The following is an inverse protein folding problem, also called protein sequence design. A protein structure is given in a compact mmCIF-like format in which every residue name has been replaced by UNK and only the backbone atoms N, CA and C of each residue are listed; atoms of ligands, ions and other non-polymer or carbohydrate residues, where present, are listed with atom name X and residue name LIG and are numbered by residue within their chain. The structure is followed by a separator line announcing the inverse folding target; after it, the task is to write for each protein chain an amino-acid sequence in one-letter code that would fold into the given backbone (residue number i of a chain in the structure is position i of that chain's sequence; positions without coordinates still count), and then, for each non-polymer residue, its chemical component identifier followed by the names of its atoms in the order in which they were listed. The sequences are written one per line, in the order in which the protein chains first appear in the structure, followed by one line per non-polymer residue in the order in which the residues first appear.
data_IF_947485937310
#
_entry.id   IF_947485937310
#
_cell.length_a   1.000
_cell.length_b   1.000
_cell.length_c   1.000
_cell.angle_alpha   90.00
_cell.angle_beta   90.00
_cell.angle_gamma   90.00
#
_symmetry.space_group_name_H-M   'P 1'
#
loop_
_entity.id
_entity.type
_entity.pdbx_description
1 polymer ?
#
# COMPACT_ATOMS: atom_id res chain seq x y z
N UNK A 1 13.20 -18.99 -41.31
CA UNK A 1 12.29 -18.18 -42.20
C UNK A 1 13.19 -16.40 -41.90
N UNK A 2 13.00 -16.08 -43.32
CA UNK A 2 13.79 -14.61 -42.58
C UNK A 2 12.88 -13.43 -42.58
N UNK A 3 13.71 -12.23 -41.99
CA UNK A 3 12.79 -11.67 -41.34
C UNK A 3 11.90 -11.11 -43.26
N UNK A 4 12.02 -10.71 -44.07
CA UNK A 4 11.50 -10.52 -45.50
C UNK A 4 10.35 -11.69 -45.90
N UNK A 5 10.37 -12.61 -44.89
CA UNK A 5 9.73 -14.13 -45.63
C UNK A 5 8.32 -13.70 -44.03
N UNK A 6 8.42 -12.96 -43.24
CA UNK A 6 7.70 -13.00 -41.83
C UNK A 6 6.56 -11.55 -42.48
N UNK A 7 7.43 -10.67 -42.75
CA UNK A 7 6.54 -9.54 -43.64
C UNK A 7 5.94 -9.74 -44.80
N UNK A 8 6.51 -10.31 -46.06
CA UNK A 8 5.77 -10.86 -46.70
C UNK A 8 4.40 -11.72 -46.84
N UNK A 9 4.63 -12.61 -45.85
CA UNK A 9 3.38 -13.22 -45.57
C UNK A 9 2.61 -12.23 -44.40
N UNK A 10 2.66 -11.66 -43.45
CA UNK A 10 2.17 -10.54 -42.90
C UNK A 10 0.73 -9.39 -44.14
N UNK A 11 1.64 -9.24 -44.95
CA UNK A 11 1.46 -8.50 -46.45
C UNK A 11 0.59 -8.99 -47.10
N UNK A 12 0.54 -10.82 -47.12
CA UNK A 12 -0.37 -11.36 -48.02
C UNK A 12 -1.57 -11.95 -47.62
N UNK A 13 -1.46 -11.67 -45.83
CA UNK A 13 -2.61 -12.22 -45.08
C UNK A 13 -3.94 -11.08 -45.74
N UNK A 14 -4.77 -11.09 -46.40
CA UNK A 14 -5.73 -10.17 -46.33
C UNK A 14 -6.80 -10.46 -45.37
N UNK A 15 -6.41 -9.81 -44.43
CA UNK A 15 -7.19 -9.75 -42.79
C UNK A 15 -8.33 -9.04 -43.61
N UNK A 16 -9.80 -9.81 -43.49
CA UNK A 16 -11.12 -9.39 -43.97
C UNK A 16 -11.24 -8.08 -43.04
N UNK A 17 -11.89 -7.17 -43.43
CA UNK A 17 -12.25 -5.64 -42.71
C UNK A 17 -13.22 -6.52 -41.37
N UNK A 18 -12.91 -6.45 -40.32
CA UNK A 18 -13.78 -6.92 -39.39
C UNK A 18 -15.97 -6.55 -39.88
N UNK A 19 -16.12 -7.82 -39.55
CA UNK A 19 -17.73 -7.64 -39.76
C UNK A 19 -18.32 -6.22 -38.99
N UNK A 20 -19.15 -5.56 -39.79
CA UNK A 20 -20.08 -4.53 -39.25
C UNK A 20 -21.24 -5.35 -38.20
N UNK A 21 -21.63 -6.78 -38.07
CA UNK A 21 -22.10 -7.29 -37.14
C UNK A 21 -21.36 -7.41 -35.64
N UNK A 22 -19.61 -7.92 -35.79
CA UNK A 22 -18.90 -7.83 -34.73
C UNK A 22 -19.04 -6.50 -34.09
N UNK A 23 -19.31 -5.29 -35.08
CA UNK A 23 -18.85 -3.76 -34.41
C UNK A 23 -20.58 -3.58 -33.87
N UNK A 24 -21.48 -4.15 -34.33
CA UNK A 24 -22.71 -3.58 -33.63
C UNK A 24 -22.91 -4.52 -32.21
N UNK A 25 -21.99 -5.64 -32.52
CA UNK A 25 -22.28 -6.76 -30.82
C UNK A 25 -21.16 -6.07 -29.99
N UNK A 26 -20.04 -5.42 -30.15
CA UNK A 26 -19.19 -4.61 -29.87
C UNK A 26 -19.89 -3.71 -29.08
N UNK A 27 -20.89 -2.67 -29.71
CA UNK A 27 -20.98 -1.59 -29.32
C UNK A 27 -22.42 -1.97 -28.11
N UNK A 28 -23.33 -2.93 -28.86
CA UNK A 28 -24.26 -3.25 -27.31
C UNK A 28 -23.40 -3.45 -26.61
N UNK A 29 -22.52 -4.36 -26.35
CA UNK A 29 -21.71 -4.73 -25.05
C UNK A 29 -21.21 -3.71 -24.36
N UNK A 30 -20.60 -2.82 -25.25
CA UNK A 30 -20.19 -1.55 -24.14
C UNK A 30 -21.80 -0.60 -23.90
N UNK A 31 -22.61 -0.44 -24.46
CA UNK A 31 -23.62 0.44 -24.20
C UNK A 31 -24.56 -0.58 -22.61
N UNK A 32 -24.63 -1.68 -23.02
CA UNK A 32 -24.98 -2.73 -21.36
C UNK A 32 -23.98 -2.55 -20.11
N UNK A 33 -22.83 -2.37 -20.39
CA UNK A 33 -21.68 -2.81 -19.52
C UNK A 33 -22.03 -1.39 -18.52
N UNK A 34 -21.48 0.09 -19.31
CA UNK A 34 -21.53 1.27 -18.95
C UNK A 34 -22.37 1.78 -17.66
N UNK A 35 -24.17 1.63 -17.71
CA UNK A 35 -24.59 1.64 -16.60
C UNK A 35 -23.96 1.00 -15.68
N UNK A 36 -24.27 -0.25 -15.10
CA UNK A 36 -23.38 -1.35 -14.16
C UNK A 36 -21.99 -1.21 -13.73
N UNK A 37 -21.29 -0.72 -14.65
CA UNK A 37 -20.12 0.15 -14.31
C UNK A 37 -20.02 1.95 -13.34
N UNK A 38 -21.12 2.32 -13.65
CA UNK A 38 -21.49 3.34 -13.11
C UNK A 38 -21.83 3.33 -11.54
N UNK A 39 -22.61 2.69 -11.67
CA UNK A 39 -23.87 1.94 -10.51
C UNK A 39 -22.49 1.58 -9.45
N UNK A 40 -21.60 0.92 -9.72
CA UNK A 40 -20.66 -0.02 -9.04
C UNK A 40 -19.32 0.81 -8.41
N UNK A 41 -18.83 2.25 -9.44
CA UNK A 41 -18.37 3.61 -8.83
C UNK A 41 -18.47 4.04 -8.24
N UNK A 42 -19.50 4.36 -7.85
CA UNK A 42 -20.69 5.01 -6.93
C UNK A 42 -20.88 4.78 -5.77
N UNK A 43 -20.92 3.16 -5.75
CA UNK A 43 -20.88 2.52 -4.73
C UNK A 43 -19.36 2.42 -3.80
N UNK A 44 -18.39 1.85 -4.58
CA UNK A 44 -17.22 2.06 -4.18
C UNK A 44 -16.77 3.66 -3.57
N UNK A 45 -16.96 4.11 -4.22
CA UNK A 45 -17.23 6.27 -3.69
C UNK A 45 -17.78 6.34 -2.16
N UNK A 46 -18.81 5.53 -2.02
CA UNK A 46 -19.64 5.27 -0.93
C UNK A 46 -18.87 4.77 0.27
N UNK A 47 -18.09 3.79 -0.09
CA UNK A 47 -17.27 3.11 0.63
C UNK A 47 -16.12 3.77 1.08
N UNK A 48 -15.42 4.14 -0.16
CA UNK A 48 -14.49 5.04 0.32
C UNK A 48 -14.67 6.45 1.17
N UNK A 49 -15.92 7.14 0.91
CA UNK A 49 -16.31 7.82 1.72
C UNK A 49 -16.79 7.72 3.49
N UNK A 50 -17.42 6.29 3.73
CA UNK A 50 -17.29 6.02 4.69
C UNK A 50 -15.89 6.01 5.86
N UNK A 51 -14.99 5.14 5.07
CA UNK A 51 -13.43 4.74 5.11
C UNK A 51 -12.96 6.26 5.55
N UNK A 52 -13.27 7.11 4.47
CA UNK A 52 -12.57 8.58 4.85
C UNK A 52 -13.52 8.86 5.99
N UNK A 53 -14.59 9.27 5.91
CA UNK A 53 -15.05 9.46 7.11
C UNK A 53 -14.65 8.67 8.87
N UNK A 54 -14.73 7.69 8.82
CA UNK A 54 -14.03 7.23 9.87
C UNK A 54 -12.65 7.00 10.31
N UNK A 55 -11.72 7.67 8.63
CA UNK A 55 -10.26 7.47 9.13
C UNK A 55 -10.17 9.19 9.59
N UNK A 56 -10.87 9.98 9.23
CA UNK A 56 -11.52 11.50 9.74
C UNK A 56 -11.81 11.58 10.83
N UNK A 57 -12.83 10.56 11.45
CA UNK A 57 -13.16 10.77 12.87
C UNK A 57 -12.23 10.10 13.73
N UNK A 58 -11.94 9.36 13.49
CA UNK A 58 -10.08 8.53 14.07
C UNK A 58 -9.30 9.87 14.26
N UNK A 59 -8.91 9.66 13.27
CA UNK A 59 -8.06 11.64 12.79
C UNK A 59 -7.69 12.13 14.08
N UNK A 60 -9.34 13.09 14.03
CA UNK A 60 -10.15 14.00 14.56
C UNK A 60 -10.28 13.79 15.90
N UNK A 61 -10.71 12.35 16.64
CA UNK A 61 -10.58 11.42 17.44
C UNK A 61 -9.11 11.68 18.33
N UNK A 62 -7.73 11.17 17.45
CA UNK A 62 -6.33 11.33 17.68
C UNK A 62 -6.10 12.26 17.94
N UNK A 63 -6.69 13.59 17.00
CA UNK A 63 -6.41 14.96 17.21
C UNK A 63 -7.21 15.89 18.45
N UNK A 64 -8.76 15.27 18.43
CA UNK A 64 -9.51 16.06 19.74
C UNK A 64 -8.72 15.28 21.06
N UNK A 65 -8.46 14.05 21.24
CA UNK A 65 -7.30 13.61 22.42
C UNK A 65 -5.83 14.26 22.79
N UNK A 66 -5.34 14.68 21.61
CA UNK A 66 -4.30 15.27 21.79
C UNK A 66 -4.02 16.99 21.36
N UNK A 67 -5.33 17.34 20.78
CA UNK A 67 -5.82 18.72 20.48
C UNK A 67 -6.81 19.31 21.73
N UNK A 68 -7.24 18.77 22.66
CA UNK A 68 -7.61 18.71 24.10
C UNK A 68 -6.12 18.93 24.64
N UNK A 69 -5.13 18.23 24.56
CA UNK A 69 -4.09 17.91 25.02
C UNK A 69 -3.23 18.85 24.67
N UNK A 70 -4.03 19.54 23.43
CA UNK A 70 -2.85 20.70 22.51
C UNK A 70 -3.05 22.13 23.07
N UNK A 71 -4.74 21.88 23.22
CA UNK A 71 -5.52 23.22 23.21
C UNK A 71 -5.22 23.58 25.02
N UNK A 72 -5.28 22.50 25.80
CA UNK A 72 -4.61 22.55 27.42
C UNK A 72 -3.03 23.00 27.63
N UNK A 73 -2.29 22.44 26.33
CA UNK A 73 -0.85 22.99 26.47
C UNK A 73 -0.81 24.56 25.80
N UNK A 74 -1.85 24.90 25.00
CA UNK A 74 -1.21 26.13 24.18
C UNK A 74 -2.48 27.31 24.92
N UNK A 75 -3.22 26.99 24.89
CA UNK A 75 -4.07 27.93 25.93
C UNK A 75 -3.88 27.73 28.11
N UNK A 76 -3.01 26.99 28.36
CA UNK A 76 -2.23 26.91 30.16
C UNK A 76 -0.73 26.65 29.88
N UNK A 77 -0.19 27.02 28.67
CA UNK A 77 1.08 26.41 28.00
C UNK A 77 2.40 26.19 29.32
N UNK A 78 2.54 27.52 30.61
CA UNK A 78 3.48 27.57 31.46
C UNK A 78 2.54 26.42 32.44
N UNK A 79 1.34 26.63 33.02
CA UNK A 79 1.14 25.82 34.15
C UNK A 79 0.95 24.45 33.64
N UNK A 80 0.53 23.69 32.34
CA UNK A 80 0.56 22.36 31.83
C UNK A 80 2.00 21.83 31.81
N UNK A 81 3.11 22.66 31.20
CA UNK A 81 4.12 22.29 31.64
C UNK A 81 4.90 22.40 32.68
N UNK A 82 4.35 22.99 34.05
CA UNK A 82 4.50 22.70 35.11
C UNK A 82 4.07 21.65 35.87
N UNK A 83 2.82 21.22 35.29
CA UNK A 83 2.32 19.96 36.28
C UNK A 83 2.95 18.46 35.35
N UNK A 84 3.28 19.07 34.63
CA UNK A 84 3.16 17.35 33.52
C UNK A 84 4.99 17.16 33.08
N UNK A 85 6.00 18.11 33.65
CA UNK A 85 7.67 17.68 33.77
C UNK A 85 7.85 17.49 32.62
N UNK A 86 7.37 17.21 31.71
CA UNK A 86 7.58 16.76 30.10
C UNK A 86 7.40 18.06 28.97
N UNK A 87 8.45 18.11 28.58
CA UNK A 87 8.81 18.85 28.08
C UNK A 87 8.66 18.48 26.36
N UNK A 88 7.37 17.99 26.11
CA UNK A 88 7.05 17.01 24.80
C UNK A 88 6.48 18.62 24.30
N UNK A 89 7.31 18.94 23.08
CA UNK A 89 6.42 19.81 22.10
C UNK A 89 5.66 18.59 21.59
N UNK A 90 4.28 19.05 20.87
CA UNK A 90 2.95 18.06 20.35
C UNK A 90 3.85 17.83 18.90
N UNK A 91 4.37 16.34 18.64
CA UNK A 91 4.85 15.95 17.92
C UNK A 91 4.56 16.24 16.71
N UNK A 92 4.79 17.41 15.99
CA UNK A 92 4.43 18.01 14.66
C UNK A 92 4.03 16.85 13.39
N UNK A 93 5.39 15.97 13.47
CA UNK A 93 5.68 14.97 13.11
C UNK A 93 4.86 13.58 13.03
N UNK A 94 3.70 13.70 14.16
CA UNK A 94 2.98 12.95 14.53
C UNK A 94 1.83 12.80 13.95
N UNK A 95 1.12 14.34 14.07
CA UNK A 95 -0.26 15.04 13.47
C UNK A 95 0.02 15.05 11.52
N UNK A 96 1.41 14.92 11.10
CA UNK A 96 1.25 14.84 9.61
C UNK A 96 1.49 13.28 9.56
N UNK A 97 2.01 12.40 9.93
CA UNK A 97 1.99 11.43 10.06
C UNK A 97 0.47 10.06 9.89
N UNK A 98 -0.35 11.22 10.81
CA UNK A 98 -1.64 10.76 10.96
C UNK A 98 -2.31 11.44 9.91
N UNK A 99 -2.25 12.46 9.19
CA UNK A 99 -2.71 13.29 8.34
C UNK A 99 -2.49 12.31 6.81
N UNK A 100 -1.74 11.56 6.78
CA UNK A 100 -1.24 11.24 5.80
C UNK A 100 -2.21 9.80 4.67
N UNK A 101 -1.91 9.05 5.79
CA UNK A 101 -3.02 8.28 4.91
C UNK A 101 -4.57 8.86 4.83
N UNK A 102 -5.39 9.64 5.55
CA UNK A 102 -6.52 10.80 5.15
C UNK A 102 -6.09 11.16 4.42
N UNK A 103 -5.16 12.11 3.85
CA UNK A 103 -5.22 12.74 2.42
C UNK A 103 -4.60 11.98 1.11
N UNK A 104 -4.24 10.48 1.22
CA UNK A 104 -4.04 9.43 0.26
C UNK A 104 -5.59 8.73 0.14
N UNK A 105 -6.10 8.64 1.05
CA UNK A 105 -7.61 8.46 0.71
C UNK A 105 -8.15 9.05 0.16
N UNK A 106 -8.45 10.53 0.53
CA UNK A 106 -9.27 11.22 -0.10
C UNK A 106 -8.64 11.28 -1.78
N UNK A 107 -7.25 10.99 -1.93
CA UNK A 107 -7.03 11.09 -3.24
C UNK A 107 -7.36 9.93 -3.97
N UNK A 108 -7.21 8.65 -3.30
CA UNK A 108 -7.74 7.41 -3.76
C UNK A 108 -9.02 7.51 -4.49
N UNK A 109 -10.34 8.21 -3.74
CA UNK A 109 -10.96 8.56 -3.94
C UNK A 109 -11.41 9.31 -5.19
N UNK A 110 -10.95 10.33 -5.18
CA UNK A 110 -10.66 11.05 -6.53
C UNK A 110 -10.65 10.27 -7.89
N UNK A 111 -9.15 9.77 -7.95
CA UNK A 111 -8.38 8.62 -8.64
C UNK A 111 -9.18 7.90 -9.40
N UNK A 112 -10.19 7.26 -8.19
CA UNK A 112 -11.24 5.81 -8.67
C UNK A 112 -12.58 6.78 -10.17
N UNK A 113 -12.68 7.78 -10.17
CA UNK A 113 -13.06 8.32 -11.05
C UNK A 113 -13.06 8.81 -12.21
N UNK A 114 -11.41 8.54 -12.25
CA UNK A 114 -10.69 8.34 -14.15
C UNK A 114 -10.84 7.03 -14.09
N UNK A 115 -11.18 6.53 -15.60
CA UNK A 115 -11.14 5.40 -16.07
C UNK A 115 -10.03 5.08 -16.65
N UNK A 116 -9.06 5.54 -16.55
CA UNK A 116 -7.51 6.07 -17.02
C UNK A 116 -6.54 4.45 -16.59
N UNK A 117 -5.89 3.65 -16.79
CA UNK A 117 -5.00 2.86 -16.20
C UNK A 117 -4.35 2.93 -14.98
N UNK A 118 -3.29 4.21 -15.02
CA UNK A 118 -2.48 4.80 -13.95
C UNK A 118 -3.29 5.37 -13.32
N UNK A 119 -4.47 6.05 -12.95
CA UNK A 119 -4.83 6.64 -11.62
C UNK A 119 -5.98 5.52 -10.84
N UNK A 120 -6.05 4.17 -11.94
CA UNK A 120 -6.86 2.89 -11.25
C UNK A 120 -5.60 2.13 -10.24
N UNK A 121 -4.34 2.14 -10.95
CA UNK A 121 -3.59 1.73 -10.09
C UNK A 121 -3.13 2.39 -9.24
N UNK A 122 -2.61 3.83 -8.93
CA UNK A 122 -2.10 3.88 -8.05
C UNK A 122 -2.92 4.12 -6.99
N UNK A 123 -4.66 4.26 -6.94
CA UNK A 123 -5.93 3.87 -6.30
C UNK A 123 -5.79 2.69 -5.28
N UNK A 124 -5.71 1.54 -6.50
CA UNK A 124 -5.59 0.37 -5.39
C UNK A 124 -4.22 0.67 -4.93
N UNK A 125 -3.05 0.54 -5.32
CA UNK A 125 -1.85 0.83 -4.43
C UNK A 125 -2.57 1.57 -3.21
N UNK A 126 -2.75 2.76 -3.27
CA UNK A 126 -3.26 3.58 -1.83
C UNK A 126 -4.04 2.60 -0.55
N UNK A 127 -5.15 1.95 -1.36
CA UNK A 127 -6.33 1.06 -1.10
C UNK A 127 -5.09 0.05 0.35
N UNK A 128 -4.80 -0.64 -0.76
CA UNK A 128 -3.85 -2.19 -0.43
C UNK A 128 -2.89 -1.15 0.71
N UNK A 129 -1.96 -0.29 1.09
CA UNK A 129 -1.21 0.42 1.63
C UNK A 129 -2.17 0.63 2.79
N UNK A 130 -3.14 1.30 2.76
CA UNK A 130 -4.29 2.05 3.86
C UNK A 130 -4.60 0.76 4.31
N UNK A 131 -5.38 -0.36 3.92
CA UNK A 131 -6.15 -1.61 4.64
C UNK A 131 -4.63 -2.39 5.18
N UNK A 132 -3.28 -2.18 4.97
CA UNK A 132 -2.83 -2.94 5.83
C UNK A 132 -1.71 -2.11 6.87
N UNK A 133 -1.94 -0.66 7.11
CA UNK A 133 -1.81 0.40 8.07
C UNK A 133 -2.90 0.24 9.00
N UNK A 134 -4.05 0.17 8.56
CA UNK A 134 -5.27 -0.55 9.11
C UNK A 134 -5.55 -1.42 10.01
N UNK A 135 -4.74 -2.74 9.61
CA UNK A 135 -4.63 -4.27 10.32
C UNK A 135 -3.80 -4.04 11.29
N UNK A 136 -2.03 -3.02 11.02
CA UNK A 136 -1.43 -3.18 11.82
C UNK A 136 -1.61 -2.62 13.03
N UNK A 137 -2.27 -1.21 12.80
CA UNK A 137 -2.76 -0.23 13.72
C UNK A 137 -3.88 -1.02 14.44
N UNK A 138 -4.48 -2.33 14.48
CA UNK A 138 -5.55 -3.14 14.90
C UNK A 138 -4.79 -3.87 15.43
N UNK A 139 -3.95 -4.64 15.14
CA UNK A 139 -3.18 -5.23 16.09
C UNK A 139 -1.83 -5.51 16.96
N UNK A 140 -1.50 -3.90 16.71
CA UNK A 140 -0.19 -3.56 17.69
C UNK A 140 -0.62 -2.48 18.32
N UNK A 141 -1.54 -1.37 18.10
CA UNK A 141 -2.13 -0.46 18.97
C UNK A 141 -3.24 -0.63 20.16
N UNK A 142 -3.18 0.11 21.25
CA UNK A 142 -3.89 -0.01 22.15
C UNK A 142 -5.73 -0.28 21.55
N UNK A 143 -6.55 -0.09 22.47
CA UNK A 143 -8.17 -0.46 22.42
C UNK A 143 -8.76 0.83 21.61
N UNK A 144 -7.98 1.96 21.96
CA UNK A 144 -8.66 3.49 21.46
C UNK A 144 -8.18 3.47 19.92
N UNK A 145 -6.89 2.74 19.77
CA UNK A 145 -6.83 2.83 18.15
C UNK A 145 -7.12 1.71 17.05
N UNK A 146 -7.22 0.71 18.10
CA UNK A 146 -7.46 -0.68 17.18
C UNK A 146 -8.77 -0.74 16.51
N UNK A 147 -9.74 -0.53 17.06
CA UNK A 147 -11.69 -0.34 16.82
C UNK A 147 -11.18 0.56 15.41
N UNK A 148 -10.99 1.74 15.21
CA UNK A 148 -10.69 2.45 13.96
C UNK A 148 -10.19 2.03 13.00
N UNK A 149 -8.46 1.33 13.27
CA UNK A 149 -7.97 0.60 12.89
C UNK A 149 -8.55 -1.11 11.91
N UNK A 150 -9.05 -1.07 12.71
CA UNK A 150 -10.01 -2.72 12.00
C UNK A 150 -11.48 -1.83 10.92
N UNK A 151 -12.13 -0.92 11.33
CA UNK A 151 -12.72 -0.44 10.63
C UNK A 151 -12.11 0.40 9.37
N UNK A 152 -11.13 1.19 9.55
CA UNK A 152 -10.13 1.25 8.17
C UNK A 152 -9.88 -0.01 7.21
N UNK A 153 -9.45 -0.44 7.63
CA UNK A 153 -9.47 -2.25 7.48
C UNK A 153 -10.40 -2.58 6.33
N UNK A 154 -11.66 -2.88 7.01
CA UNK A 154 -12.67 -3.37 6.48
C UNK A 154 -13.37 -2.68 5.28
N UNK A 155 -13.49 -1.09 5.52
CA UNK A 155 -13.72 -0.89 4.26
C UNK A 155 -12.76 -0.43 3.09
N UNK A 156 -11.77 -0.42 3.55
CA UNK A 156 -10.69 -0.85 2.45
C UNK A 156 -10.62 -1.87 1.60
N UNK A 157 -10.86 -3.25 2.24
CA UNK A 157 -10.73 -4.70 1.89
C UNK A 157 -12.36 -4.65 0.87
N UNK A 158 -13.30 -3.61 1.62
CA UNK A 158 -14.21 -4.33 0.40
C UNK A 158 -14.74 -3.17 -0.39
N UNK A 159 -13.36 -2.11 -0.33
CA UNK A 159 -13.42 -1.09 -1.53
C UNK A 159 -12.22 -2.35 -2.48
N UNK A 160 -11.39 -2.52 -2.31
CA UNK A 160 -10.85 -3.39 -3.03
C UNK A 160 -11.21 -5.03 -3.95
N UNK A 161 -12.33 -5.07 -2.89
CA UNK A 161 -13.22 -6.34 -3.69
C UNK A 161 -14.42 -5.48 -4.86
N UNK A 162 -14.81 -4.51 -4.65
CA UNK A 162 -15.28 -3.27 -5.53
C UNK A 162 -14.78 -2.75 -6.49
N UNK A 163 -13.65 -2.49 -6.62
CA UNK A 163 -12.61 -2.32 -7.22
C UNK A 163 -11.91 -3.13 -8.62
N UNK A 164 -12.23 -4.45 -8.23
CA UNK A 164 -11.94 -6.07 -8.63
C UNK A 164 -11.95 -5.82 -10.25
N UNK A 165 -11.77 -5.97 -10.81
CA UNK A 165 -11.55 -5.80 -12.49
C UNK A 165 -12.12 -4.39 -13.39
N UNK A 166 -12.17 -3.65 -12.99
CA UNK A 166 -12.24 -2.40 -13.37
C UNK A 166 -11.33 -1.26 -13.89
N UNK A 167 -11.38 -0.62 -15.25
CA UNK A 167 -10.71 0.43 -15.20
C UNK A 167 -8.91 -0.28 -15.52
N UNK A 168 -8.59 -1.34 -15.28
CA UNK A 168 -7.46 -1.70 -15.24
C UNK A 168 -7.59 -2.41 -16.82
N UNK A 169 -8.87 -2.49 -17.96
CA UNK A 169 -9.10 -2.76 -18.91
C UNK A 169 -8.49 -1.58 -20.16
N UNK A 170 -7.56 -1.89 -21.28
CA UNK A 170 -6.44 -1.21 -21.89
C UNK A 170 -8.18 -0.08 -22.42
N UNK A 171 -8.30 1.18 -22.56
CA UNK A 171 -9.13 1.87 -22.72
C UNK A 171 -8.63 2.24 -24.52
N UNK A 172 -9.48 3.24 -25.24
CA UNK A 172 -9.39 3.45 -26.68
C UNK A 172 -7.74 4.78 -26.35
N UNK A 173 -7.42 4.46 -25.15
CA UNK A 173 -6.78 5.99 -25.22
C UNK A 173 -5.37 5.73 -24.56
N UNK A 174 -5.24 4.43 -23.94
CA UNK A 174 -4.35 3.81 -22.78
C UNK A 174 -2.83 3.44 -24.55
N UNK A 175 -2.35 4.36 -24.74
CA UNK A 175 -1.46 4.15 -25.76
C UNK A 175 -0.18 3.77 -25.65
N UNK A 176 0.49 3.94 -24.36
CA UNK A 176 1.87 3.09 -23.91
C UNK A 176 2.01 2.23 -22.60
N UNK A 177 0.90 1.48 -22.59
CA UNK A 177 0.91 0.26 -21.33
C UNK A 177 -0.35 -0.92 -21.80
N UNK A 178 0.66 -1.55 -22.71
CA UNK A 178 -0.51 -2.65 -23.03
C UNK A 178 0.12 -3.68 -22.83
N UNK A 179 0.79 -4.37 -21.42
CA UNK A 179 0.79 -5.63 -21.59
C UNK A 179 0.02 -7.30 -22.20
N UNK A 180 0.73 -7.47 -23.29
CA UNK A 180 -0.91 -8.35 -23.94
C UNK A 180 -0.55 -9.79 -22.81
N UNK A 181 0.76 -10.13 -22.26
CA UNK A 181 1.09 -11.29 -21.67
C UNK A 181 0.99 -10.99 -20.23
N UNK A 182 0.81 -11.30 -19.15
CA UNK A 182 1.47 -11.12 -17.53
C UNK A 182 0.41 -10.30 -16.82
N UNK A 183 -0.35 -9.37 -17.61
CA UNK A 183 -1.30 -8.29 -17.04
C UNK A 183 -1.51 -8.20 -15.60
N UNK A 184 -2.24 -9.31 -15.37
CA UNK A 184 -2.84 -9.64 -13.91
C UNK A 184 -1.23 -9.48 -13.06
N UNK A 185 -0.32 -10.43 -13.11
CA UNK A 185 0.92 -10.51 -12.59
C UNK A 185 1.42 -8.89 -11.98
N UNK A 186 1.69 -8.21 -13.25
CA UNK A 186 2.21 -7.06 -13.64
C UNK A 186 2.01 -5.94 -12.71
N UNK A 187 0.47 -6.15 -12.85
CA UNK A 187 -0.76 -5.02 -11.73
C UNK A 187 -0.93 -5.36 -10.35
N UNK A 188 -0.61 -6.40 -10.08
CA UNK A 188 -0.43 -7.04 -9.13
C UNK A 188 0.86 -6.41 -7.78
N UNK A 189 2.14 -6.92 -8.90
CA UNK A 189 3.38 -5.99 -8.29
C UNK A 189 3.29 -5.15 -8.14
N UNK A 190 2.81 -4.36 -9.35
CA UNK A 190 2.89 -2.44 -9.19
C UNK A 190 1.62 -1.79 -8.28
N UNK A 191 0.84 -2.74 -7.63
CA UNK A 191 -0.05 -2.13 -6.56
C UNK A 191 0.83 -2.51 -5.40
N UNK A 192 1.23 -3.56 -5.42
CA UNK A 192 2.11 -3.85 -3.85
C UNK A 192 3.30 -2.88 -3.78
N UNK A 193 3.96 -2.89 -5.00
CA UNK A 193 5.37 -1.71 -4.72
C UNK A 193 5.07 -0.26 -4.94
N UNK A 194 3.58 -0.04 -5.34
CA UNK A 194 3.14 0.88 -4.33
C UNK A 194 2.92 1.60 -3.10
N UNK A 195 2.37 0.14 -3.18
CA UNK A 195 1.86 0.34 -1.41
C UNK A 195 3.32 0.03 -0.60
N UNK A 196 4.62 -0.46 -1.36
CA UNK A 196 4.97 -0.71 0.23
C UNK A 196 6.03 0.62 -0.02
N UNK A 197 6.02 1.61 -1.44
CA UNK A 197 6.19 2.49 -1.34
C UNK A 197 5.73 4.05 -0.39
N UNK A 198 4.73 3.72 0.18
CA UNK A 198 3.97 4.59 0.63
C UNK A 198 4.16 3.99 2.04
N UNK A 199 4.13 2.84 2.18
CA UNK A 199 4.65 2.16 3.93
C UNK A 199 5.98 2.89 3.84
N UNK A 200 7.01 3.41 3.06
CA UNK A 200 8.40 3.55 3.42
C UNK A 200 8.43 5.03 3.59
N UNK A 201 7.61 5.83 2.73
CA UNK A 201 7.20 7.21 2.78
C UNK A 201 7.11 7.51 3.99
N UNK A 202 5.73 6.95 4.68
CA UNK A 202 4.82 6.98 6.02
C UNK A 202 6.14 6.99 7.32
N UNK A 203 7.07 5.84 7.07
CA UNK A 203 8.21 5.32 7.95
C UNK A 203 9.14 6.53 7.62
N UNK A 204 9.27 6.83 7.05
CA UNK A 204 10.24 7.99 6.84
C UNK A 204 10.16 8.95 7.60
N UNK A 205 8.58 10.22 6.96
CA UNK A 205 8.26 11.09 7.47
C UNK A 205 8.15 10.72 9.15
N UNK A 206 7.79 9.81 9.99
CA UNK A 206 7.89 9.35 11.02
C UNK A 206 9.21 9.71 11.81
N UNK A 207 10.20 9.00 11.09
CA UNK A 207 11.64 8.84 11.29
C UNK A 207 12.16 10.02 11.87
N UNK A 208 12.07 11.06 10.60
CA UNK A 208 12.57 12.55 10.34
C UNK A 208 11.91 13.22 11.49
N UNK A 209 10.87 13.30 11.74
CA UNK A 209 10.38 13.91 12.82
C UNK A 209 10.75 13.17 14.60
N UNK A 210 10.65 12.57 14.39
CA UNK A 210 11.14 12.01 15.84
C UNK A 210 13.10 12.23 16.09
N UNK A 211 13.46 12.04 14.78
CA UNK A 211 14.75 13.27 14.80
C UNK A 211 15.59 14.18 14.87
N UNK A 212 13.89 15.20 14.68
CA UNK A 212 14.23 16.59 14.66
C UNK A 212 13.81 17.27 16.21
N UNK A 213 13.00 15.85 17.03
CA UNK A 213 12.77 15.64 18.60
C UNK A 213 13.55 15.19 19.46
N UNK A 214 15.11 14.53 18.85
CA UNK A 214 16.23 14.22 19.40
C UNK A 214 15.91 12.79 19.33
N UNK A 215 15.19 12.65 19.59
CA UNK A 215 14.39 10.96 19.84
C UNK A 215 15.23 9.40 18.86
N UNK A 216 15.76 10.17 17.72
CA UNK A 216 16.03 9.02 16.98
C UNK A 216 17.19 9.63 16.17
N UNK A 217 18.62 8.73 15.97
CA UNK A 217 19.26 9.21 15.19
C UNK A 217 18.93 9.47 13.63
N UNK A 218 19.01 10.87 13.58
CA UNK A 218 18.88 12.16 12.06
C UNK A 218 18.69 10.57 10.56
N UNK A 219 20.20 9.96 10.79
CA UNK A 219 20.60 8.98 9.61
C UNK A 219 19.78 8.02 9.74
N UNK A 220 18.61 7.77 9.80
CA UNK A 220 17.83 6.60 9.45
C UNK A 220 16.52 6.90 9.19
N UNK A 221 16.19 7.99 9.25
CA UNK A 221 15.26 8.65 8.77
C UNK A 221 15.34 9.27 7.40
N UNK A 222 16.43 9.49 7.56
CA UNK A 222 17.56 10.57 5.57
C UNK A 222 17.49 8.51 5.09
N UNK A 223 17.91 7.32 5.46
CA UNK A 223 18.01 6.14 4.91
C UNK A 223 16.57 5.29 4.26
N UNK A 224 15.73 5.46 5.01
CA UNK A 224 14.19 4.76 4.68
C UNK A 224 14.03 6.19 3.98
N UNK A 225 14.03 7.63 3.55
CA UNK A 225 13.87 7.99 2.66
C UNK A 225 14.27 7.77 1.16
N UNK A 226 15.42 7.32 1.21
CA UNK A 226 16.28 6.89 0.36
C UNK A 226 15.65 5.92 -0.16
N UNK A 227 15.35 4.86 0.61
CA UNK A 227 14.60 3.68 0.20
C UNK A 227 13.28 4.28 -0.10
N UNK A 228 12.74 4.73 0.30
CA UNK A 228 11.21 5.44 -0.70
C UNK A 228 11.41 5.62 -2.00
N UNK A 229 12.39 6.85 -1.98
CA UNK A 229 12.66 7.03 -3.27
C UNK A 229 13.03 6.27 -4.28
N UNK A 230 14.01 5.47 -4.31
CA UNK A 230 14.31 3.97 -4.73
C UNK A 230 12.98 3.50 -5.05
N UNK A 231 12.21 3.29 -4.31
CA UNK A 231 10.89 2.46 -4.73
C UNK A 231 9.88 3.27 -5.35
N UNK A 232 10.00 4.40 -5.10
CA UNK A 232 9.14 5.44 -6.41
C UNK A 232 9.42 5.16 -7.50
N UNK A 233 10.58 5.65 -7.74
CA UNK A 233 11.30 5.35 -8.77
C UNK A 233 11.46 3.79 -9.85
N UNK A 234 11.24 2.70 -8.74
CA UNK A 234 11.38 1.13 -9.79
C UNK A 234 9.52 1.93 -9.69
N UNK A 235 8.77 2.08 -8.80
CA UNK A 235 6.82 1.70 -9.78
C UNK A 235 7.24 2.69 -10.79
N UNK A 236 7.89 3.67 -10.92
CA UNK A 236 7.94 4.10 -12.32
C UNK A 236 8.45 3.87 -13.36
N UNK A 237 9.34 3.42 -13.27
CA UNK A 237 9.93 2.25 -14.09
C UNK A 237 9.46 1.21 -14.57
N UNK A 238 8.70 0.25 -13.78
CA UNK A 238 7.78 -0.61 -13.61
C UNK A 238 6.37 0.05 -14.71
N UNK A 239 5.89 0.85 -14.24
CA UNK A 239 4.81 1.80 -14.83
C UNK A 239 4.98 1.64 -16.38
N UNK A 240 6.37 2.49 -16.34
CA UNK A 240 6.86 2.72 -17.94
C UNK A 240 7.55 1.24 -18.74
N UNK A 241 7.07 0.17 -17.99
CA UNK A 241 7.63 -1.25 -18.63
C UNK A 241 9.07 -1.22 -19.15
N UNK A 242 10.20 -0.39 -18.35
CA UNK A 242 11.31 -0.28 -18.21
C UNK A 242 12.50 -1.39 -17.65
N UNK A 243 13.02 -2.33 -17.97
CA UNK A 243 13.52 -3.57 -17.75
C UNK A 243 14.39 -2.94 -16.49
N UNK A 244 14.93 -1.67 -16.46
CA UNK A 244 15.82 -0.95 -15.22
C UNK A 244 14.49 -1.00 -14.12
N UNK A 245 13.42 -0.82 -14.05
CA UNK A 245 12.32 -0.93 -13.05
C UNK A 245 12.15 -1.73 -12.58
N UNK A 246 11.82 -2.78 -13.12
CA UNK A 246 11.71 -3.92 -12.60
C UNK A 246 12.94 -4.53 -11.91
N UNK A 247 14.30 -4.72 -12.18
CA UNK A 247 15.43 -4.45 -11.24
C UNK A 247 15.49 -4.09 -10.62
N UNK A 248 15.32 -2.47 -10.43
CA UNK A 248 15.17 -1.81 -9.36
C UNK A 248 14.06 -1.98 -7.95
N UNK A 249 13.21 -2.92 -8.79
CA UNK A 249 11.76 -3.43 -7.71
C UNK A 249 12.81 -4.32 -7.03
N UNK A 250 12.67 -5.86 -7.94
CA UNK A 250 13.46 -6.31 -7.33
C UNK A 250 14.44 -6.41 -6.13
N UNK A 251 15.73 -5.89 -6.55
CA UNK A 251 16.51 -4.90 -5.63
C UNK A 251 15.97 -4.57 -4.78
N UNK A 252 15.66 -3.81 -4.80
CA UNK A 252 15.01 -2.63 -3.51
C UNK A 252 14.27 -3.72 -2.46
N UNK A 253 13.13 -4.42 -3.19
CA UNK A 253 12.65 -5.14 -1.75
C UNK A 253 14.03 -6.10 -1.38
N UNK A 254 14.38 -6.70 -2.16
CA UNK A 254 15.62 -7.67 -1.62
C UNK A 254 16.40 -6.66 -0.26
N UNK A 255 17.01 -5.54 -0.49
CA UNK A 255 17.77 -4.80 0.42
C UNK A 255 16.67 -4.07 0.96
N UNK A 256 15.36 -3.52 1.06
CA UNK A 256 14.83 -3.28 1.72
C UNK A 256 13.94 -4.41 3.28
N UNK A 257 13.99 -5.51 2.73
CA UNK A 257 13.19 -6.51 3.50
C UNK A 257 15.05 -6.77 4.59
N UNK A 258 16.18 -6.89 3.94
CA UNK A 258 17.49 -7.29 4.58
C UNK A 258 17.38 -6.11 5.57
N UNK A 259 17.66 -4.64 5.30
CA UNK A 259 17.46 -3.57 6.06
C UNK A 259 16.84 -3.36 7.02
N UNK A 260 15.22 -3.73 6.70
CA UNK A 260 14.43 -3.82 8.45
C UNK A 260 14.64 -4.81 8.80
N UNK A 261 14.95 -6.31 8.31
CA UNK A 261 15.05 -7.42 9.35
C UNK A 261 16.24 -6.84 10.59
N UNK A 262 17.83 -6.97 9.70
CA UNK A 262 18.74 -6.77 10.39
C UNK A 262 18.48 -4.91 11.38
N UNK A 263 17.51 -4.32 11.83
CA UNK A 263 17.23 -3.37 12.29
C UNK A 263 17.84 -1.97 11.77
N UNK A 264 18.30 -2.25 10.72
CA UNK A 264 19.15 -0.79 10.04
C UNK A 264 17.89 0.38 10.05
N UNK A 265 17.00 -0.07 9.63
CA UNK A 265 16.12 0.99 9.13
C UNK A 265 14.88 1.27 10.69
N UNK A 266 15.64 1.11 11.64
CA UNK A 266 15.44 1.34 13.04
C UNK A 266 13.59 1.25 12.89
N UNK A 267 13.05 -0.02 12.51
CA UNK A 267 11.73 -0.08 11.77
C UNK A 267 11.10 -1.14 13.13
N UNK A 268 9.66 -1.04 13.56
CA UNK A 268 9.40 -1.93 14.40
C UNK A 268 9.68 -3.16 14.10
N UNK A 269 9.82 -4.26 14.59
CA UNK A 269 9.53 -5.84 13.74
C UNK A 269 8.28 -6.46 13.07
N UNK A 270 7.38 -5.56 13.67
CA UNK A 270 6.04 -6.24 13.11
C UNK A 270 5.84 -5.32 11.37
N UNK A 271 6.52 -4.34 11.46
CA UNK A 271 6.24 -3.40 9.99
C UNK A 271 7.54 -4.25 9.44
N UNK A 272 8.59 -4.36 9.74
CA UNK A 272 9.95 -5.17 9.23
C UNK A 272 9.66 -6.60 8.06
N UNK A 273 9.18 -7.01 9.29
CA UNK A 273 8.08 -8.70 8.79
C UNK A 273 7.51 -8.41 7.92
N UNK A 274 6.84 -7.56 8.02
CA UNK A 274 5.40 -6.97 7.08
C UNK A 274 6.24 -6.65 5.77
N UNK A 275 7.22 -5.74 5.70
CA UNK A 275 7.81 -5.42 4.95
C UNK A 275 8.19 -6.60 4.26
N UNK A 276 9.19 -7.56 4.79
CA UNK A 276 9.75 -9.12 4.41
C UNK A 276 8.83 -9.52 3.62
N UNK A 277 7.46 -9.79 4.42
CA UNK A 277 6.48 -10.80 3.84
C UNK A 277 5.71 -10.37 1.84
N UNK A 278 5.80 -9.20 2.16
CA UNK A 278 5.33 -8.03 0.81
C UNK A 278 6.63 -8.11 -0.38
N UNK A 279 7.84 -8.29 -0.09
CA UNK A 279 8.92 -8.58 -0.49
C UNK A 279 8.82 -9.60 -1.26
N UNK A 280 8.63 -10.72 -0.39
CA UNK A 280 8.76 -12.33 -0.80
C UNK A 280 7.82 -12.37 -1.68
N UNK A 281 6.49 -11.82 -1.59
CA UNK A 281 5.59 -12.39 -2.42
C UNK A 281 5.88 -11.75 -3.75
N UNK A 282 6.22 -10.46 -3.85
CA UNK A 282 6.83 -9.20 -4.87
C UNK A 282 7.59 -9.89 -5.45
N UNK A 283 8.57 -10.81 -4.91
CA UNK A 283 9.68 -11.64 -5.62
C UNK A 283 9.10 -12.64 -6.33
N UNK A 284 8.21 -13.18 -5.83
CA UNK A 284 7.45 -14.51 -6.27
C UNK A 284 6.55 -14.25 -7.89
N UNK A 285 5.91 -12.76 -7.68
CA UNK A 285 5.43 -12.35 -8.71
C UNK A 285 5.81 -12.22 -9.78
N UNK A 286 7.30 -11.59 -9.70
CA UNK A 286 7.89 -11.86 -10.89
C UNK A 286 9.16 -12.64 -11.32
N UNK A 287 8.84 -14.17 -10.77
CA UNK A 287 9.70 -15.26 -11.35
C UNK A 287 8.96 -15.32 -12.13
N UNK A 288 7.56 -15.81 -12.95
CA UNK A 288 6.78 -15.64 -13.74
C UNK A 288 7.24 -15.27 -15.23
N UNK A 289 7.45 -13.79 -14.98
CA UNK A 289 8.30 -12.59 -15.78
C UNK A 289 9.42 -12.51 -16.02
N UNK A 290 10.49 -13.09 -15.13
CA UNK A 290 12.36 -13.66 -15.05
C UNK A 290 11.98 -14.83 -16.21
N UNK A 291 11.27 -15.80 -16.18
CA UNK A 291 11.10 -17.02 -16.80
C UNK A 291 10.67 -16.72 -18.10
N UNK A 292 9.57 -16.04 -18.07
CA UNK A 292 9.52 -15.92 -19.94
C UNK A 292 10.65 -15.35 -21.06
N UNK A 293 11.44 -14.22 -20.01
CA UNK A 293 12.62 -13.15 -20.34
C UNK A 293 13.76 -14.43 -20.87
N UNK A 294 14.05 -15.48 -20.21
CA UNK A 294 14.85 -16.69 -20.04
C UNK A 294 14.13 -17.40 -21.58
N UNK A 295 12.82 -17.62 -21.94
CA UNK A 295 12.63 -18.40 -23.02
C UNK A 295 11.52 -19.39 -22.31
N UNK A 296 10.95 -19.29 -21.16
CA UNK A 296 9.96 -20.47 -21.12
C UNK A 296 8.80 -19.57 -21.70
N UNK A 297 8.12 -20.22 -22.33
CA UNK A 297 6.49 -19.72 -22.66
C UNK A 297 5.52 -20.06 -22.25
N UNK A 298 5.97 -20.75 -21.28
CA UNK A 298 4.96 -21.38 -20.54
C UNK A 298 4.41 -20.94 -18.86
N UNK A 299 5.66 -20.31 -18.69
CA UNK A 299 5.67 -19.20 -17.22
C UNK A 299 5.07 -19.00 -17.03
N UNK A 300 3.88 -18.43 -18.09
CA UNK A 300 2.97 -16.95 -18.06
C UNK A 300 1.17 -18.32 -17.79
N UNK A 301 1.46 -19.23 -18.37
CA UNK A 301 -0.43 -20.04 -18.10
C UNK A 301 -0.77 -19.91 -16.88
N UNK A 302 -1.90 -19.24 -16.55
CA UNK A 302 -2.91 -18.94 -15.43
C UNK A 302 -3.23 -20.09 -14.96
N UNK A 303 -2.26 -21.01 -14.69
CA UNK A 303 -2.66 -22.81 -13.84
C UNK A 303 -3.49 -22.29 -12.90
N UNK A 304 -3.63 -21.01 -12.06
CA UNK A 304 -3.87 -21.18 -10.89
C UNK A 304 -4.81 -19.54 -10.60
N UNK A 305 -5.60 -19.01 -11.95
CA UNK A 305 -6.18 -17.89 -11.94
C UNK A 305 -7.39 -18.02 -11.52
N UNK A 306 -8.31 -18.86 -11.44
CA UNK A 306 -9.72 -19.22 -10.89
C UNK A 306 -9.00 -19.39 -8.61
N UNK A 307 -8.05 -19.84 -8.89
CA UNK A 307 -7.76 -20.21 -7.31
C UNK A 307 -7.13 -18.88 -6.46
N UNK A 308 -5.85 -18.05 -7.53
CA UNK A 308 -5.63 -16.83 -7.33
C UNK A 308 -6.43 -15.78 -6.48
N UNK A 309 -7.40 -15.47 -7.40
CA UNK A 309 -8.67 -14.90 -7.45
C UNK A 309 -9.42 -15.34 -6.04
N UNK A 310 -9.85 -16.82 -4.94
CA UNK A 310 -10.31 -16.93 -4.45
C UNK A 310 -9.59 -16.52 -2.83
N UNK A 311 -8.15 -16.69 -3.07
CA UNK A 311 -7.32 -17.01 -2.86
C UNK A 311 -6.85 -15.11 -2.00
N UNK A 312 -7.02 -14.65 -2.88
CA UNK A 312 -7.08 -12.77 -2.95
C UNK A 312 -8.29 -12.65 -1.26
N UNK A 313 -9.20 -12.75 -2.08
CA UNK A 313 -10.62 -12.74 -1.66
C UNK A 313 -10.66 -13.39 -0.04
N UNK A 314 -10.21 -14.18 0.32
CA UNK A 314 -9.91 -15.03 1.57
C UNK A 314 -8.64 -14.73 2.35
N UNK A 315 -7.58 -13.82 1.48
CA UNK A 315 -6.39 -13.09 2.57
C UNK A 315 -7.12 -11.80 2.91
N UNK A 316 -8.10 -11.15 1.56
CA UNK A 316 -8.88 -10.20 2.73
C UNK A 316 -9.47 -10.25 3.90
N UNK A 317 -10.29 -11.52 3.74
CA UNK A 317 -11.26 -11.80 4.80
C UNK A 317 -10.44 -12.15 5.79
N UNK A 318 -9.04 -12.74 5.90
CA UNK A 318 -8.12 -13.27 7.28
C UNK A 318 -7.72 -12.31 7.49
N UNK A 319 -7.45 -11.08 6.83
CA UNK A 319 -6.92 -9.63 7.55
C UNK A 319 -7.86 -8.90 8.11
N UNK A 320 -9.30 -9.00 7.59
CA UNK A 320 -9.64 -7.94 8.34
C UNK A 320 -10.80 -8.76 10.07
N UNK A 321 -10.67 -10.40 9.75
CA UNK A 321 -11.04 -10.83 10.90
C UNK A 321 -10.15 -11.03 12.27
N UNK A 322 -8.86 -10.93 11.43
CA UNK A 322 -7.60 -10.65 12.23
C UNK A 322 -7.87 -9.41 13.09
N UNK A 323 -7.97 -8.44 12.01
CA UNK A 323 -7.71 -7.22 12.67
C UNK A 323 -9.02 -6.79 13.85
N UNK A 324 -10.55 -7.48 13.37
CA UNK A 324 -11.02 -6.99 14.15
C UNK A 324 -11.24 -7.93 15.68
N UNK A 325 -10.57 -9.47 15.66
CA UNK A 325 -10.20 -10.33 16.67
C UNK A 325 -9.57 -10.02 17.60
N UNK A 326 -8.16 -8.95 17.20
CA UNK A 326 -7.50 -8.15 17.61
C UNK A 326 -8.19 -6.60 18.90
N UNK A 327 -8.87 -6.22 17.81
CA UNK A 327 -9.53 -4.97 18.25
C UNK A 327 -10.54 -5.28 19.35
N UNK A 328 -11.14 -6.50 19.39
CA UNK A 328 -12.41 -7.11 20.15
C UNK A 328 -11.22 -7.47 21.61
N UNK A 329 -9.94 -7.81 21.68
CA UNK A 329 -9.64 -8.41 22.75
C UNK A 329 -9.08 -7.26 23.49
N UNK A 330 -9.66 -7.07 25.20
CA UNK A 330 -9.39 -6.18 25.90
C UNK A 330 -8.28 -6.45 27.05
N UNK A 331 -7.92 -7.37 26.85
CA UNK A 331 -6.81 -7.99 28.08
C UNK A 331 -5.89 -8.45 27.40
N UNK A 332 -5.35 -8.65 25.66
CA UNK A 332 -4.15 -8.64 25.34
C UNK A 332 -3.37 -7.32 25.72
N UNK A 333 -2.36 -7.50 26.37
CA UNK A 333 -0.75 -7.06 26.45
C UNK A 333 -0.85 -6.73 25.01
N UNK A 334 -0.68 -5.39 24.50
CA UNK A 334 -0.75 -4.92 23.00
C UNK A 334 1.01 -4.68 22.95
N UNK A 335 1.94 -4.88 22.21
CA UNK A 335 3.38 -4.78 21.82
C UNK A 335 3.25 -3.56 21.31
N UNK A 336 3.30 -2.01 22.28
CA UNK A 336 2.36 -1.01 21.47
C UNK A 336 3.16 -0.24 20.36
N UNK A 337 2.87 -0.30 19.51
CA UNK A 337 3.69 0.18 17.77
C UNK A 337 4.12 1.45 17.75
N UNK A 338 4.12 2.20 18.90
CA UNK A 338 5.14 3.40 19.10
C UNK A 338 5.99 3.53 20.24
N UNK A 339 5.93 2.38 20.84
CA UNK A 339 6.91 2.33 22.08
C UNK A 339 8.28 1.61 21.87
N UNK A 340 8.99 2.48 21.31
CA UNK A 340 10.61 1.50 20.54
C UNK A 340 10.78 1.34 21.35
N UNK A 341 12.03 0.08 21.01
CA UNK A 341 13.47 -0.09 21.52
C UNK A 341 13.50 -1.16 22.28
N UNK A 342 12.79 -1.04 23.33
CA UNK A 342 12.82 -1.48 24.90
C UNK A 342 12.39 -2.92 24.70
N UNK A 343 11.44 -3.30 23.54
CA UNK A 343 11.17 -4.73 23.79
C UNK A 343 12.12 -5.14 22.84
N UNK A 344 12.87 -4.99 21.68
CA UNK A 344 14.05 -5.45 20.67
C UNK A 344 14.71 -5.79 21.52
N UNK A 345 15.40 -5.29 22.67
CA UNK A 345 16.54 -5.63 23.14
C UNK A 345 16.33 -7.09 24.17
N UNK A 346 15.44 -7.47 24.53
CA UNK A 346 14.57 -8.06 25.01
C UNK A 346 14.39 -9.84 23.92
N UNK A 347 14.14 -9.10 22.97
CA UNK A 347 14.04 -10.17 21.65
C UNK A 347 15.06 -10.58 21.07
N UNK A 348 16.76 -10.24 21.67
CA UNK A 348 17.44 -10.26 20.55
C UNK A 348 18.07 -11.28 21.81
N UNK A 349 18.04 -11.22 22.73
CA UNK A 349 18.55 -11.99 24.19
C UNK A 349 20.03 -10.66 24.26
N UNK A 350 19.79 -9.87 23.95
CA UNK A 350 20.92 -9.23 24.83
C UNK A 350 20.44 -8.58 26.18
N UNK A 351 21.41 -8.18 26.86
CA UNK A 351 20.62 -7.99 28.43
C UNK A 351 20.32 -6.76 28.34
N UNK A 352 19.29 -6.22 29.40
CA UNK A 352 19.04 -4.87 29.27
C UNK A 352 19.79 -3.92 29.37
N UNK A 353 19.62 -3.02 28.82
CA UNK A 353 20.99 -1.54 28.84
C UNK A 353 20.87 -1.11 30.07
N UNK A 354 21.40 -1.14 30.91
CA UNK A 354 21.34 -0.48 32.36
C UNK A 354 20.88 0.93 32.15
N UNK A 355 19.75 1.57 33.17
CA UNK A 355 19.28 3.06 32.40
C UNK A 355 20.26 3.37 33.16
N UNK A 356 20.64 4.23 32.33
CA UNK A 356 21.82 5.37 32.86
C UNK A 356 20.85 6.64 33.65
N UNK A 357 21.72 5.65 35.47
CA UNK A 357 20.71 7.38 35.86
C UNK A 357 21.22 8.43 35.74
N UNK A 358 20.29 9.64 36.71
CA UNK A 358 20.64 10.63 35.84
C UNK A 358 21.22 11.41 37.00
#
# INVERSE_FOLDING_TARGET
MSYEDAISLARSTVVPPPSLTDLRAAVRWDAVQRPAEAEQRAAARRIFGASLAFALLAGVGLARGKLRVLLTAWFFGDAARAMTGSNRTVDLGFVLASLLPVVLLVWAARLVRKSQFGPQMLARGIVWSSLVVGVLISCFEGLIYAVPGAIVATFCAMALIRLRGRGLEPGPGDGLFRPVAFRTHLVLALVMACADAQTLCFAAVLQIASALDQSVAPWSGLLTSVCAIVMIAAVWGVYRLRVWGLMLNVLGNVAIAWLALDGVLRLEFPIGATLAITATIQLLLTVPLIATVLGDRDAGRPVFAGRLRNLWIWLLVVMVAVSWGRACDPTGERPGWLIGQASQTRLRGLPPIPARTP
#
